data_IF_358758386426
#
_entry.id   IF_358758386426
#
_cell.length_a   1.000
_cell.length_b   1.000
_cell.length_c   1.000
_cell.angle_alpha   90.00
_cell.angle_beta   90.00
_cell.angle_gamma   90.00
#
_symmetry.space_group_name_H-M   'P 1'
#
loop_
_entity.id
_entity.type
_entity.pdbx_description
1 polymer ?
#
# COMPACT_ATOMS: atom_id res chain seq x y z
N UNK A 1 -4.77 -6.77 -11.67
CA UNK A 1 -5.74 -6.68 -10.67
C UNK A 1 -7.03 -6.30 -10.52
N UNK A 2 -7.57 -7.14 -9.17
CA UNK A 2 -9.25 -7.05 -9.27
C UNK A 2 -9.60 -5.65 -9.09
N UNK A 3 -10.88 -4.95 -9.96
CA UNK A 3 -11.08 -3.58 -8.82
C UNK A 3 -12.43 -3.79 -8.26
N UNK A 4 -12.43 -3.49 -6.84
CA UNK A 4 -13.19 -3.14 -6.38
C UNK A 4 -13.99 -1.48 -6.03
N UNK A 5 -15.20 -1.26 -5.96
CA UNK A 5 -15.53 -0.33 -5.15
C UNK A 5 -15.25 -0.07 -3.74
N UNK A 6 -14.94 0.59 -2.66
CA UNK A 6 -14.76 0.83 -1.65
C UNK A 6 -15.37 2.36 -0.95
N UNK A 7 -16.18 2.02 0.07
CA UNK A 7 -16.85 3.27 0.60
C UNK A 7 -15.90 3.64 1.70
N UNK A 8 -15.88 4.51 1.35
CA UNK A 8 -14.79 5.31 2.82
C UNK A 8 -15.22 6.70 3.10
N UNK A 9 -15.56 6.93 3.98
CA UNK A 9 -15.75 8.39 4.89
C UNK A 9 -14.77 9.40 4.78
N UNK A 10 -15.40 10.85 4.42
CA UNK A 10 -14.52 11.66 4.38
C UNK A 10 -13.33 12.08 4.53
N UNK A 11 -13.55 12.08 6.20
CA UNK A 11 -12.53 12.04 6.73
C UNK A 11 -11.14 11.07 6.41
N UNK A 12 -11.33 9.66 6.31
CA UNK A 12 -10.50 9.06 5.88
C UNK A 12 -9.60 9.39 4.79
N UNK A 13 -10.61 9.58 3.47
CA UNK A 13 -10.19 10.09 2.02
C UNK A 13 -9.18 11.39 2.35
N UNK A 14 -9.46 12.13 3.18
CA UNK A 14 -8.69 13.44 3.44
C UNK A 14 -7.25 13.21 4.22
N UNK A 15 -7.39 12.10 4.89
CA UNK A 15 -6.05 11.41 5.70
C UNK A 15 -5.35 11.01 4.55
N UNK A 16 -6.38 10.11 3.97
CA UNK A 16 -4.97 9.14 2.90
C UNK A 16 -4.92 9.94 1.54
N UNK A 17 -5.71 11.15 1.39
CA UNK A 17 -4.79 12.05 0.63
C UNK A 17 -4.02 13.36 1.08
N UNK A 18 -3.92 13.50 2.32
CA UNK A 18 -2.72 14.02 2.69
C UNK A 18 -1.79 13.16 3.27
N UNK A 19 -1.57 11.91 3.45
CA UNK A 19 -0.66 10.76 3.58
C UNK A 19 0.10 10.80 1.86
N UNK A 20 -0.78 10.64 1.04
CA UNK A 20 -0.44 10.29 -0.39
C UNK A 20 0.70 11.14 -0.90
N UNK A 21 0.17 12.22 -0.69
CA UNK A 21 1.30 13.96 -0.83
C UNK A 21 2.24 13.84 -0.58
N UNK A 22 2.37 13.30 1.14
CA UNK A 22 3.66 13.66 1.90
C UNK A 22 4.31 12.63 1.39
N UNK A 23 3.89 11.32 1.07
CA UNK A 23 5.05 10.36 0.39
C UNK A 23 5.44 10.33 -0.73
N UNK A 24 4.73 11.65 -1.52
CA UNK A 24 4.72 11.20 -2.98
C UNK A 24 4.31 10.21 -3.87
N UNK A 25 3.06 9.89 -3.49
CA UNK A 25 2.61 9.11 -3.68
C UNK A 25 0.96 8.68 -4.72
N UNK A 26 0.34 8.06 -5.81
CA UNK A 26 -0.85 9.29 -5.95
C UNK A 26 -1.85 8.13 -5.17
N UNK A 27 -3.44 8.88 -5.19
CA UNK A 27 -4.17 7.98 -3.86
C UNK A 27 -3.70 6.27 -3.99
N UNK A 28 -4.51 5.71 -5.18
CA UNK A 28 -4.13 4.20 -5.00
C UNK A 28 -3.19 3.69 -4.21
N UNK A 29 -1.96 3.94 -4.89
CA UNK A 29 -0.61 3.60 -4.52
C UNK A 29 -0.70 4.15 -2.92
N UNK A 30 -1.02 5.10 -2.46
CA UNK A 30 -1.19 5.04 -0.80
C UNK A 30 -2.30 4.26 -0.22
N UNK A 31 -2.90 4.11 -1.03
CA UNK A 31 -4.29 3.40 -0.38
C UNK A 31 -3.63 1.65 -0.19
N UNK A 32 -2.91 1.52 -1.20
CA UNK A 32 -2.54 0.26 -1.50
C UNK A 32 -1.18 -0.20 -0.36
N UNK A 33 -0.34 0.42 -0.11
CA UNK A 33 0.13 1.02 1.36
C UNK A 33 0.01 0.56 2.42
N UNK A 34 -0.91 1.30 2.32
CA UNK A 34 -1.41 1.80 3.96
C UNK A 34 -2.24 0.41 4.12
N UNK A 35 -3.12 0.06 3.19
CA UNK A 35 -3.87 -1.40 3.48
C UNK A 35 -2.71 -2.49 3.77
N UNK A 36 -1.46 -2.48 3.18
CA UNK A 36 -0.54 -3.90 3.74
C UNK A 36 0.11 -3.70 4.48
N UNK A 37 0.37 -2.32 4.94
CA UNK A 37 1.05 -2.21 6.73
C UNK A 37 -0.21 -2.41 7.45
N UNK A 38 -1.81 -2.34 7.65
CA UNK A 38 -2.13 -2.39 8.11
C UNK A 38 -2.87 -4.08 8.69
N UNK A 39 -2.80 -4.92 7.35
CA UNK A 39 -2.36 -6.26 7.60
C UNK A 39 -1.92 -6.78 7.98
N UNK A 40 -0.51 -6.23 7.71
CA UNK A 40 0.50 -6.88 8.56
C UNK A 40 0.41 -6.80 9.91
N UNK A 41 0.00 -5.55 10.43
CA UNK A 41 0.08 -5.09 11.82
C UNK A 41 -0.75 -5.97 12.59
N UNK A 42 -2.16 -6.63 11.36
CA UNK A 42 -2.91 -6.89 12.34
C UNK A 42 -3.05 -8.34 12.74
N UNK A 43 -2.10 -9.17 11.65
CA UNK A 43 -1.47 -10.03 11.28
C UNK A 43 -0.25 -10.95 12.53
N UNK A 44 0.49 -9.52 12.86
CA UNK A 44 1.99 -9.91 13.47
C UNK A 44 1.81 -8.69 14.35
N UNK A 45 1.03 -8.43 15.78
CA UNK A 45 0.67 -7.35 16.62
C UNK A 45 2.21 -7.21 16.96
N UNK A 46 3.25 -8.07 17.02
CA UNK A 46 4.24 -7.97 18.36
C UNK A 46 5.25 -6.85 16.95
N UNK A 47 4.62 -6.68 15.75
CA UNK A 47 5.42 -6.44 14.79
C UNK A 47 5.73 -4.42 14.91
N UNK A 48 6.55 -3.39 15.16
CA UNK A 48 6.59 -2.56 15.10
C UNK A 48 6.30 -1.46 13.49
N UNK A 49 5.82 -0.74 13.62
CA UNK A 49 5.62 0.16 11.98
C UNK A 49 6.91 -0.24 11.37
N UNK A 50 8.00 0.33 12.11
CA UNK A 50 9.16 0.58 11.35
C UNK A 50 9.31 -1.28 10.61
N UNK A 51 9.26 -2.26 11.60
CA UNK A 51 10.06 -3.44 10.98
C UNK A 51 8.95 -3.80 10.32
N UNK A 52 7.81 -3.85 9.84
CA UNK A 52 6.42 -3.63 8.61
C UNK A 52 7.28 -2.76 7.39
N UNK A 53 7.31 -1.53 7.39
CA UNK A 53 8.20 -0.50 6.37
C UNK A 53 8.98 -1.73 5.64
N UNK A 54 9.59 -2.03 7.02
CA UNK A 54 11.27 -2.87 6.34
C UNK A 54 11.04 -4.13 5.41
N UNK A 55 9.80 -4.59 6.22
CA UNK A 55 9.26 -5.85 5.60
C UNK A 55 8.59 -5.20 3.88
N UNK A 56 8.15 -4.34 3.96
CA UNK A 56 7.65 -3.86 2.87
C UNK A 56 8.49 -3.80 1.89
N UNK A 57 9.51 -2.75 1.88
CA UNK A 57 10.37 -2.40 1.15
C UNK A 57 11.24 -3.61 0.59
N UNK A 58 11.68 -4.31 1.62
CA UNK A 58 12.15 -6.17 1.06
C UNK A 58 11.33 -6.63 -0.21
N UNK A 59 10.05 -6.80 0.04
CA UNK A 59 9.51 -7.32 -0.17
C UNK A 59 9.02 -6.49 -2.09
N UNK A 60 9.05 -4.85 -1.90
CA UNK A 60 8.87 -4.52 -3.08
C UNK A 60 9.69 -4.18 -4.02
N UNK A 61 11.53 -4.08 -3.68
CA UNK A 61 12.13 -4.86 -3.94
C UNK A 61 12.32 -6.07 -5.14
N UNK A 62 12.03 -7.12 -4.12
CA UNK A 62 11.85 -8.72 -4.79
C UNK A 62 10.73 -8.14 -6.22
N UNK A 63 9.44 -7.65 -5.55
CA UNK A 63 8.50 -7.73 -6.74
C UNK A 63 8.59 -6.57 -7.83
N UNK A 64 9.39 -5.65 -7.06
CA UNK A 64 9.55 -4.36 -8.50
C UNK A 64 9.65 -5.16 -9.93
N UNK A 65 10.94 -6.50 -10.40
CA UNK A 65 10.99 -6.87 -11.72
C UNK A 65 9.94 -7.54 -12.02
N UNK A 66 9.12 -8.53 -10.99
CA UNK A 66 7.95 -9.05 -11.54
C UNK A 66 6.64 -8.02 -11.69
N UNK A 67 6.69 -7.11 -10.89
CA UNK A 67 5.54 -6.08 -11.06
C UNK A 67 5.80 -5.55 -12.12
N UNK A 68 6.45 -5.03 -12.83
CA UNK A 68 6.79 -4.48 -14.04
C UNK A 68 6.13 -5.34 -15.51
N UNK A 69 6.46 -6.76 -15.26
CA UNK A 69 6.22 -7.21 -16.35
C UNK A 69 4.83 -7.78 -15.97
N UNK A 70 4.19 -8.14 -14.91
CA UNK A 70 2.56 -8.27 -15.03
C UNK A 70 1.89 -7.29 -15.26
N UNK A 71 2.27 -5.84 -14.71
CA UNK A 71 1.48 -4.23 -15.34
C UNK A 71 1.61 -4.55 -17.00
N UNK A 72 3.06 -4.70 -17.70
CA UNK A 72 2.41 -4.63 -19.15
C UNK A 72 1.91 -5.83 -19.27
N UNK A 73 1.40 -6.94 -19.07
CA UNK A 73 0.19 -8.26 -18.85
C UNK A 73 -1.36 -7.67 -19.05
N UNK A 74 -1.43 -6.78 -17.73
CA UNK A 74 -2.38 -6.47 -17.42
C UNK A 74 -3.33 -4.94 -18.27
N UNK A 75 -2.09 -4.21 -18.52
CA UNK A 75 -2.71 -3.42 -19.76
C UNK A 75 -2.95 -3.71 -20.70
#
# INVERSE_FOLDING_TARGET
MVRKTIAMDEDLVKDLSMFARKEHRDFSGALRYALRIGLLALENPDLTVKEIKDILEAMVDYEMGNVAELDLKDL
#
